data_IF_284164553531
#
_entry.id   IF_284164553531
#
_cell.length_a   1.000
_cell.length_b   1.000
_cell.length_c   1.000
_cell.angle_alpha   90.00
_cell.angle_beta   90.00
_cell.angle_gamma   90.00
#
_symmetry.space_group_name_H-M   'P 1'
#
loop_
_entity.id
_entity.type
_entity.pdbx_description
1 polymer ?
#
# COMPACT_ATOMS: atom_id res chain seq x y z
N UNK A 1 -24.14 7.20 4.91
CA UNK A 1 -23.00 6.06 4.40
C UNK A 1 -22.79 6.08 3.09
N UNK A 2 -21.72 6.54 3.16
CA UNK A 2 -20.83 6.69 1.68
C UNK A 2 -21.13 5.62 0.82
N UNK A 3 -21.16 4.73 0.12
CA UNK A 3 -20.63 3.22 -0.42
C UNK A 3 -19.03 2.99 -0.34
N UNK A 4 -19.07 1.97 0.16
CA UNK A 4 -17.74 1.67 0.64
C UNK A 4 -16.86 1.22 -1.01
N UNK A 5 -15.86 2.58 -1.17
CA UNK A 5 -15.46 2.21 -2.77
C UNK A 5 -14.42 0.66 -3.04
N UNK A 6 -15.18 -0.14 -3.93
CA UNK A 6 -14.65 -1.77 -4.42
C UNK A 6 -13.19 -1.34 -4.29
N UNK A 7 -12.18 -2.03 -3.43
CA UNK A 7 -10.64 -2.64 -3.48
C UNK A 7 -10.15 -3.48 -4.98
N UNK A 8 -8.85 -3.10 -5.01
CA UNK A 8 -8.47 -4.22 -6.26
C UNK A 8 -7.29 -4.28 -5.85
N UNK A 9 -6.42 -5.82 -6.36
CA UNK A 9 -5.46 -6.06 -5.91
C UNK A 9 -4.70 -5.86 -7.27
N UNK A 10 -3.18 -5.35 -7.10
CA UNK A 10 -2.14 -5.52 -8.36
C UNK A 10 -0.87 -6.45 -7.80
N UNK A 11 -0.50 -7.22 -8.22
CA UNK A 11 0.80 -7.63 -7.49
C UNK A 11 0.75 -7.76 -5.89
N UNK A 12 0.96 -6.54 -5.03
CA UNK A 12 1.49 -6.56 -3.81
C UNK A 12 0.45 -4.87 -3.37
N UNK A 13 -0.57 -4.21 -4.29
CA UNK A 13 -0.57 -3.19 -3.45
C UNK A 13 -2.41 -3.22 -3.97
N UNK A 14 -2.64 -2.46 -3.07
CA UNK A 14 -4.40 -2.34 -3.13
C UNK A 14 -4.31 -0.88 -3.41
N UNK A 15 -5.50 -0.85 -4.22
CA UNK A 15 -5.63 0.83 -4.97
C UNK A 15 -7.45 0.46 -5.38
N UNK A 16 -8.04 1.42 -4.60
CA UNK A 16 -9.22 2.26 -5.35
C UNK A 16 -9.63 2.15 -6.53
N UNK A 17 -10.27 1.94 -7.78
CA UNK A 17 -10.20 2.37 -9.24
C UNK A 17 -11.95 3.28 -9.25
N UNK A 18 -11.35 4.40 -9.92
CA UNK A 18 -12.61 5.08 -10.59
C UNK A 18 -12.54 5.36 -12.29
N UNK A 19 -13.70 5.46 -12.44
CA UNK A 19 -13.52 5.74 -14.20
C UNK A 19 -13.84 7.27 -14.43
N UNK A 20 -13.06 7.84 -14.94
CA UNK A 20 -12.82 9.69 -14.76
C UNK A 20 -14.12 9.99 -15.90
N UNK A 21 -15.26 10.91 -15.44
CA UNK A 21 -16.52 10.89 -15.86
C UNK A 21 -16.50 12.33 -16.78
N UNK A 22 -15.12 12.81 -16.76
CA UNK A 22 -15.02 14.39 -17.65
C UNK A 22 -13.17 14.35 -17.68
N UNK A 23 -12.68 14.97 -18.40
CA UNK A 23 -11.55 15.34 -18.35
C UNK A 23 -11.09 16.65 -17.37
N UNK A 24 -9.95 15.13 -16.61
CA UNK A 24 -9.83 16.01 -15.14
C UNK A 24 -8.19 16.41 -15.50
N UNK A 25 -7.49 16.89 -14.62
CA UNK A 25 -5.99 17.17 -13.95
C UNK A 25 -5.81 16.15 -12.80
N UNK A 26 -5.25 15.00 -12.88
CA UNK A 26 -5.00 14.77 -11.29
C UNK A 26 -3.33 15.38 -11.14
N UNK A 27 -3.23 15.28 -9.63
CA UNK A 27 -1.38 16.45 -9.14
C UNK A 27 -1.18 14.95 -8.51
N UNK A 28 -0.10 14.31 -8.38
CA UNK A 28 0.90 13.79 -7.58
C UNK A 28 1.71 14.34 -6.57
N UNK A 29 1.67 13.93 -5.79
CA UNK A 29 2.46 14.02 -4.38
C UNK A 29 3.55 14.73 -4.82
N UNK A 30 4.41 14.15 -6.00
CA UNK A 30 6.01 14.56 -6.70
C UNK A 30 5.39 16.30 -7.04
N UNK A 31 4.57 16.95 -7.34
CA UNK A 31 4.51 17.71 -7.75
C UNK A 31 4.07 17.74 -9.55
N UNK A 32 3.74 16.87 -9.93
CA UNK A 32 3.62 16.32 -11.16
C UNK A 32 2.01 16.05 -11.40
N UNK A 33 1.69 16.75 -12.62
CA UNK A 33 0.19 16.70 -13.32
C UNK A 33 -0.44 15.93 -14.72
N UNK A 34 -1.19 14.96 -14.01
CA UNK A 34 -1.65 14.60 -15.78
C UNK A 34 -2.90 14.83 -16.17
N UNK A 35 -3.14 14.96 -17.36
CA UNK A 35 -4.68 14.71 -18.10
C UNK A 35 -4.76 13.67 -18.00
N UNK A 36 -6.25 13.22 -17.34
CA UNK A 36 -7.09 12.40 -17.27
C UNK A 36 -8.24 12.70 -18.40
N UNK A 37 -8.27 11.93 -19.51
CA UNK A 37 -9.43 11.66 -20.26
C UNK A 37 -10.82 11.26 -19.98
N UNK A 38 -11.90 11.63 -20.11
CA UNK A 38 -13.32 10.97 -19.72
C UNK A 38 -12.76 9.45 -20.24
N UNK A 39 -13.34 8.24 -19.26
CA UNK A 39 -13.42 7.36 -19.87
C UNK A 39 -11.74 6.50 -19.42
N UNK A 40 -10.94 7.15 -18.84
CA UNK A 40 -9.89 6.77 -18.53
C UNK A 40 -10.02 5.58 -16.98
N UNK A 41 -9.38 5.18 -16.67
CA UNK A 41 -9.15 4.91 -14.96
C UNK A 41 -8.58 5.22 -14.15
N UNK A 42 -8.72 5.91 -12.83
CA UNK A 42 -7.75 6.00 -12.02
C UNK A 42 -7.58 5.44 -11.10
N UNK A 43 -6.34 4.79 -10.86
CA UNK A 43 -5.95 3.90 -9.70
C UNK A 43 -5.60 5.09 -8.43
N UNK A 44 -6.06 4.96 -7.11
CA UNK A 44 -5.51 5.14 -5.84
C UNK A 44 -5.06 4.30 -5.14
N UNK A 45 -4.07 4.76 -4.83
CA UNK A 45 -3.86 3.45 -3.37
C UNK A 45 -4.08 3.93 -2.45
N UNK A 46 -3.19 3.44 -1.16
CA UNK A 46 -3.71 3.40 0.05
C UNK A 46 -2.94 5.32 0.96
N UNK A 47 -2.04 5.36 -0.09
CA UNK A 47 -1.63 6.75 0.58
C UNK A 47 -2.15 7.86 -0.22
N UNK A 48 -3.14 7.58 -1.23
CA UNK A 48 -3.84 8.46 -1.93
C UNK A 48 -3.14 9.01 -2.89
N UNK A 49 -1.82 8.51 -3.72
CA UNK A 49 -1.34 8.31 -4.73
C UNK A 49 -2.05 8.22 -5.86
N UNK A 50 -2.18 8.79 -7.02
CA UNK A 50 -3.41 8.64 -8.56
C UNK A 50 -2.43 8.02 -9.13
N UNK A 51 -2.95 7.34 -10.10
CA UNK A 51 -2.19 6.68 -11.29
C UNK A 51 -3.70 6.50 -12.51
N UNK A 52 -3.26 6.89 -13.40
CA UNK A 52 -4.33 6.63 -14.86
C UNK A 52 -3.73 4.86 -15.61
N UNK A 53 -4.66 4.49 -15.40
CA UNK A 53 -4.84 3.18 -15.91
C UNK A 53 -5.16 3.28 -17.25
N UNK A 54 -5.10 2.33 -18.67
CA UNK A 54 -5.15 2.03 -19.31
C UNK A 54 -6.78 1.37 -19.67
N UNK A 55 -7.64 1.24 -20.02
CA UNK A 55 -8.58 0.34 -19.85
C UNK A 55 -8.49 -1.07 -20.11
N UNK A 56 -7.49 -1.15 -21.08
CA UNK A 56 -6.74 -2.64 -21.41
C UNK A 56 -5.92 -3.29 -19.82
N UNK A 57 -5.71 -2.67 -19.23
CA UNK A 57 -4.99 -2.99 -18.49
C UNK A 57 -6.03 -3.38 -16.89
N UNK A 58 -7.28 -2.96 -17.44
CA UNK A 58 -8.36 -3.29 -15.99
C UNK A 58 -8.20 -4.58 -15.45
N UNK A 59 -8.32 -5.73 -16.54
CA UNK A 59 -8.08 -7.21 -16.03
C UNK A 59 -7.17 -7.34 -15.21
N UNK A 60 -6.03 -6.95 -15.18
CA UNK A 60 -4.66 -6.72 -14.28
C UNK A 60 -4.91 -6.68 -13.10
N UNK A 61 -6.31 -6.08 -12.37
CA UNK A 61 -6.56 -5.89 -10.95
C UNK A 61 -7.92 -6.35 -10.79
N UNK A 62 -7.36 -7.05 -9.79
CA UNK A 62 -8.38 -8.14 -9.39
C UNK A 62 -9.50 -7.73 -8.16
N UNK A 63 -10.70 -7.68 -7.86
CA UNK A 63 -11.54 -6.98 -6.97
C UNK A 63 -11.44 -7.86 -5.40
N UNK A 64 -11.29 -7.10 -4.62
CA UNK A 64 -10.74 -7.33 -3.59
C UNK A 64 -12.51 -7.71 -2.50
N UNK A 65 -12.78 -9.19 -2.86
CA UNK A 65 -13.85 -9.30 -1.79
C UNK A 65 -13.50 -8.68 -0.71
N UNK A 66 -14.34 -7.73 0.11
CA UNK A 66 -14.19 -7.74 1.32
C UNK A 66 -15.93 -8.28 1.81
N UNK A 67 -15.10 -9.61 1.88
CA UNK A 67 -16.39 -9.86 3.19
C UNK A 67 -16.33 -9.29 4.38
N UNK A 68 -17.58 -9.99 5.43
CA UNK A 68 -17.67 -9.35 6.49
C UNK A 68 -16.22 -10.19 7.38
N UNK A 69 -15.65 -9.45 8.10
CA UNK A 69 -14.62 -10.25 8.89
C UNK A 69 -15.24 -11.16 9.38
N UNK A 70 -14.59 -12.71 10.00
CA UNK A 70 -15.52 -13.43 10.76
C UNK A 70 -15.22 -13.03 12.26
N UNK A 71 -16.13 -12.74 13.21
CA UNK A 71 -16.10 -12.98 14.80
C UNK A 71 -14.53 -13.15 15.02
N UNK A 72 -13.94 -13.87 14.69
CA UNK A 72 -12.37 -14.46 14.97
C UNK A 72 -11.45 -12.88 14.48
N UNK A 73 -11.44 -12.50 13.59
CA UNK A 73 -10.80 -11.92 12.64
C UNK A 73 -10.92 -10.25 13.23
N UNK A 74 -12.39 -10.26 13.42
CA UNK A 74 -12.64 -8.57 13.97
C UNK A 74 -11.64 -8.73 15.62
N UNK A 75 -11.83 -9.76 16.18
CA UNK A 75 -11.12 -9.83 17.39
C UNK A 75 -9.90 -10.04 17.47
N UNK A 76 -9.39 -10.36 16.63
CA UNK A 76 -7.80 -10.16 16.35
C UNK A 76 -7.19 -8.94 15.61
N UNK A 77 -8.41 -8.05 15.04
CA UNK A 77 -8.15 -6.70 14.51
C UNK A 77 -8.28 -5.41 15.84
N UNK A 78 -9.18 -5.85 16.65
CA UNK A 78 -9.47 -5.46 17.38
C UNK A 78 -7.91 -5.32 18.59
N UNK A 79 -7.98 -6.58 18.61
CA UNK A 79 -6.36 -6.64 19.57
C UNK A 79 -5.48 -5.63 19.28
N UNK A 80 -5.11 -6.16 17.71
CA UNK A 80 -3.46 -5.51 16.70
C UNK A 80 -3.88 -3.79 17.01
N UNK A 81 -4.45 -3.17 16.96
CA UNK A 81 -5.24 -1.92 17.13
C UNK A 81 -4.92 -1.35 18.46
N UNK A 82 -5.28 -2.07 19.41
CA UNK A 82 -5.06 -2.18 20.98
C UNK A 82 -3.70 -1.84 21.72
N UNK A 83 -3.01 -3.14 20.89
CA UNK A 83 -1.64 -3.30 21.38
C UNK A 83 -0.90 -2.48 20.13
N UNK A 84 -1.47 -1.21 19.18
CA UNK A 84 -0.65 -0.94 18.12
C UNK A 84 0.42 0.18 18.54
N UNK A 85 0.13 0.78 19.61
CA UNK A 85 1.24 2.00 20.26
C UNK A 85 2.35 1.49 20.94
N UNK A 86 2.00 0.59 21.67
CA UNK A 86 3.22 -0.53 22.31
C UNK A 86 3.86 -1.17 21.56
N UNK A 87 3.42 -1.52 20.30
CA UNK A 87 4.02 -2.38 19.36
C UNK A 87 5.10 -1.50 18.21
N UNK A 88 4.65 -0.10 18.16
CA UNK A 88 5.33 0.70 17.86
C UNK A 88 6.32 1.25 18.15
N UNK A 89 6.10 1.46 19.95
CA UNK A 89 7.43 2.23 20.59
C UNK A 89 8.31 0.82 20.82
N UNK A 90 7.81 -0.78 20.86
CA UNK A 90 8.86 -1.55 20.79
C UNK A 90 9.93 -1.63 19.49
N UNK A 91 9.25 -1.41 18.26
CA UNK A 91 9.73 -1.70 17.11
C UNK A 91 10.47 -0.52 16.68
N UNK A 92 10.04 0.46 17.43
CA UNK A 92 11.45 1.91 17.05
C UNK A 92 12.37 1.52 18.34
N UNK A 93 12.05 1.32 18.93
CA UNK A 93 13.65 0.58 20.42
C UNK A 93 14.07 -0.22 19.80
N UNK A 94 13.91 -1.43 19.35
CA UNK A 94 14.51 -2.37 18.69
C UNK A 94 15.20 -2.24 17.05
N UNK A 95 14.76 -1.44 16.44
CA UNK A 95 15.27 -0.60 14.93
C UNK A 95 16.87 -0.25 15.05
N UNK A 96 17.38 0.20 16.30
CA UNK A 96 18.94 0.51 16.35
C UNK A 96 19.48 -1.33 16.35
N UNK A 97 18.86 -2.06 17.49
CA UNK A 97 19.47 -3.46 17.29
C UNK A 97 19.46 -4.24 16.14
N UNK A 98 18.13 -3.64 15.37
CA UNK A 98 18.16 -4.89 14.36
C UNK A 98 19.61 -4.45 13.35
N UNK A 99 19.58 -2.99 13.21
CA UNK A 99 20.04 -2.34 11.83
C UNK A 99 21.78 -2.95 12.37
N UNK A 100 22.25 -2.52 13.77
CA UNK A 100 23.66 -3.24 13.96
C UNK A 100 23.52 -4.80 14.01
N UNK A 101 23.15 -5.78 13.94
CA UNK A 101 23.15 -7.12 13.97
C UNK A 101 23.12 -7.32 12.11
N UNK A 102 22.34 -6.61 11.29
CA UNK A 102 22.70 -7.12 9.62
C UNK A 102 23.94 -6.43 9.51
N UNK A 103 24.32 -5.10 9.98
CA UNK A 103 25.14 -4.28 9.59
C UNK A 103 26.76 -5.09 10.32
N UNK A 104 26.52 -6.39 11.37
CA UNK A 104 27.59 -7.28 11.91
C UNK A 104 27.55 -8.34 10.50
N UNK A 105 26.09 -8.90 10.30
CA UNK A 105 26.03 -9.99 9.74
C UNK A 105 27.05 -9.15 8.44
N UNK A 106 26.53 -8.13 7.71
CA UNK A 106 27.35 -8.37 6.19
C UNK A 106 28.36 -7.99 5.83
N UNK A 107 29.08 -7.21 7.78
CA UNK A 107 30.47 -7.48 7.51
C UNK A 107 31.41 -8.63 8.16
N UNK A 108 30.76 -9.74 8.59
CA UNK A 108 31.01 -11.05 8.23
C UNK A 108 31.28 -11.65 6.97
N UNK A 109 30.13 -11.49 6.51
CA UNK A 109 29.90 -12.02 5.23
C UNK A 109 30.86 -11.34 3.75
N UNK A 110 31.20 -10.32 4.04
CA UNK A 110 31.90 -9.20 2.89
C UNK A 110 33.29 -8.94 3.71
N UNK A 111 33.74 -9.14 4.53
CA UNK A 111 34.73 -9.33 5.05
C UNK A 111 35.85 -10.37 5.00
N UNK A 112 35.36 -11.68 4.23
CA UNK A 112 36.28 -12.78 4.05
C UNK A 112 36.89 -12.38 2.63
N UNK A 113 36.57 -11.28 1.52
CA UNK A 113 36.70 -11.47 0.24
C UNK A 113 37.69 -9.95 0.16
N UNK A 114 38.51 -9.62 1.05
CA UNK A 114 39.50 -8.57 0.80
C UNK A 114 41.22 -8.93 1.72
N UNK A 115 41.55 -10.12 1.14
CA UNK A 115 42.78 -10.56 1.06
C UNK A 115 43.34 -10.83 -0.27
#
# INVERSE_FOLDING_TARGET
MGAARQLYVKRNDLVTMEEAKENKKIHMQNGESFTVFKGELIATDLEGHQMVIPQSQKDNYIPVELEELSPYEAQMAKGYAEMGAINSEIAEAYYHVENEAESATTRLITGAYND
#
